data_IF_534333398515
#
_entry.id   IF_534333398515
#
_cell.length_a   1.000
_cell.length_b   1.000
_cell.length_c   1.000
_cell.angle_alpha   90.00
_cell.angle_beta   90.00
_cell.angle_gamma   90.00
#
_symmetry.space_group_name_H-M   'P 1'
#
loop_
_entity.id
_entity.type
_entity.pdbx_description
1 polymer ?
#
# COMPACT_ATOMS: atom_id res chain seq x y z
N UNK A 1 -67.48 56.53 2.70
CA UNK A 1 -67.34 57.82 2.80
C UNK A 1 -66.93 57.88 1.46
N UNK A 2 -67.28 58.26 0.32
CA UNK A 2 -68.14 59.54 0.57
C UNK A 2 -68.02 60.42 -1.30
N UNK A 3 -69.11 60.01 -1.91
CA UNK A 3 -70.38 61.22 -2.50
C UNK A 3 -69.85 61.63 -4.62
N UNK A 4 -70.73 60.96 -4.98
CA UNK A 4 -71.20 61.44 -6.16
C UNK A 4 -71.52 62.79 -6.34
N UNK A 5 -71.55 63.70 -7.57
CA UNK A 5 -72.60 64.71 -8.19
C UNK A 5 -71.74 65.68 -8.82
N UNK A 6 -71.97 65.49 -10.66
CA UNK A 6 -73.30 65.57 -11.39
C UNK A 6 -73.97 67.04 -11.13
N UNK A 7 -73.68 67.63 -12.53
CA UNK A 7 -74.39 68.31 -13.81
C UNK A 7 -74.56 70.07 -12.97
N UNK A 8 -74.80 70.41 -14.60
CA UNK A 8 -75.32 71.53 -14.49
C UNK A 8 -75.35 72.44 -15.70
N UNK A 9 -76.59 72.53 -16.89
CA UNK A 9 -76.74 73.15 -17.61
C UNK A 9 -76.89 75.12 -17.37
N UNK A 10 -76.17 75.89 -18.05
CA UNK A 10 -76.49 76.72 -19.47
C UNK A 10 -77.96 78.17 -19.04
N UNK A 11 -78.11 78.76 -20.03
CA UNK A 11 -78.79 80.00 -20.51
C UNK A 11 -78.54 80.84 -19.84
N UNK A 12 -78.97 82.58 -20.25
CA UNK A 12 -79.52 82.65 -21.76
C UNK A 12 -78.83 84.63 -22.60
N UNK A 13 -78.75 84.78 -23.69
CA UNK A 13 -79.93 85.89 -24.03
C UNK A 13 -78.78 87.34 -23.49
N UNK A 14 -78.75 88.04 -25.21
CA UNK A 14 -79.70 88.50 -26.50
C UNK A 14 -79.09 89.57 -26.73
N UNK A 15 -79.62 89.87 -27.85
CA UNK A 15 -79.47 90.68 -29.47
C UNK A 15 -78.73 92.10 -29.32
N UNK A 16 -77.97 92.72 -30.27
CA UNK A 16 -78.30 92.56 -31.33
C UNK A 16 -78.52 93.54 -32.16
N UNK A 17 -77.60 94.05 -33.54
CA UNK A 17 -78.20 94.93 -34.29
C UNK A 17 -77.09 95.33 -35.73
N UNK A 18 -77.64 95.58 -36.87
CA UNK A 18 -76.82 95.69 -38.19
C UNK A 18 -77.09 97.47 -38.46
N UNK A 19 -75.81 97.65 -38.92
CA UNK A 19 -76.06 98.21 -40.27
C UNK A 19 -74.76 99.03 -40.06
N UNK A 20 -74.78 98.90 -41.57
CA UNK A 20 -73.35 99.76 -42.41
C UNK A 20 -71.96 99.98 -42.05
N UNK A 21 -71.25 99.43 -43.23
CA UNK A 21 -71.23 100.13 -44.43
C UNK A 21 -70.29 101.75 -44.11
N UNK A 22 -68.70 101.14 -43.98
CA UNK A 22 -67.45 102.50 -44.45
C UNK A 22 -66.13 101.20 -44.03
N UNK A 23 -65.23 101.40 -45.47
CA UNK A 23 -63.71 101.38 -45.28
C UNK A 23 -63.52 102.54 -44.47
N UNK A 24 -62.82 102.06 -43.08
CA UNK A 24 -61.80 102.50 -42.58
C UNK A 24 -60.87 101.73 -41.82
N UNK A 25 -59.94 101.03 -42.92
CA UNK A 25 -58.32 101.07 -42.83
C UNK A 25 -58.06 102.35 -41.54
N UNK A 26 -58.17 102.45 -40.87
CA UNK A 26 -57.59 103.27 -39.85
C UNK A 26 -57.86 102.12 -38.19
N UNK A 27 -57.42 101.01 -38.29
CA UNK A 27 -55.77 100.64 -37.42
C UNK A 27 -54.87 102.11 -37.91
N UNK A 28 -55.34 103.05 -36.97
CA UNK A 28 -54.01 104.47 -37.44
C UNK A 28 -52.52 103.31 -37.25
N UNK A 29 -51.87 104.08 -38.70
CA UNK A 29 -50.74 103.33 -38.78
C UNK A 29 -49.48 102.92 -37.82
N UNK A 30 -49.99 103.71 -36.54
CA UNK A 30 -49.50 103.67 -35.13
C UNK A 30 -50.30 102.70 -34.17
N UNK A 31 -51.36 102.23 -34.20
CA UNK A 31 -51.77 101.10 -34.09
C UNK A 31 -51.58 99.57 -34.41
N UNK A 32 -51.69 99.75 -36.02
CA UNK A 32 -50.85 98.23 -36.45
C UNK A 32 -49.71 98.46 -36.28
N UNK A 33 -48.80 99.55 -36.51
CA UNK A 33 -47.66 99.76 -36.04
C UNK A 33 -46.94 99.18 -34.05
N UNK A 34 -47.95 99.35 -33.84
CA UNK A 34 -48.01 98.52 -31.72
C UNK A 34 -48.52 97.72 -31.79
N UNK A 35 -49.32 97.00 -32.49
CA UNK A 35 -49.87 95.20 -32.40
C UNK A 35 -48.55 95.03 -33.20
N UNK A 36 -47.94 94.97 -34.50
CA UNK A 36 -46.55 94.47 -35.05
C UNK A 36 -45.58 94.35 -33.94
N UNK A 37 -45.41 95.90 -33.54
CA UNK A 37 -44.15 95.94 -32.90
C UNK A 37 -44.54 94.82 -31.00
N UNK A 38 -45.97 94.52 -31.20
CA UNK A 38 -45.80 93.76 -29.67
C UNK A 38 -45.88 92.47 -30.43
N UNK A 39 -46.07 92.09 -31.77
CA UNK A 39 -45.98 90.39 -32.07
C UNK A 39 -44.55 90.11 -32.34
N UNK A 40 -43.47 91.23 -32.75
CA UNK A 40 -42.13 91.16 -32.60
C UNK A 40 -41.54 91.22 -31.58
N UNK A 41 -42.06 91.54 -30.88
CA UNK A 41 -41.52 91.39 -28.88
C UNK A 41 -42.28 90.31 -28.29
N UNK A 42 -43.28 90.03 -28.87
CA UNK A 42 -43.76 88.41 -28.06
C UNK A 42 -42.81 87.28 -28.94
N UNK A 43 -42.88 87.18 -30.43
CA UNK A 43 -41.96 86.26 -30.92
C UNK A 43 -40.63 86.20 -30.73
N UNK A 44 -39.82 87.11 -30.01
CA UNK A 44 -38.69 87.85 -29.57
C UNK A 44 -38.66 87.16 -28.05
N UNK A 45 -39.57 86.87 -27.56
CA UNK A 45 -39.66 86.35 -25.94
C UNK A 45 -40.33 85.33 -26.60
N UNK A 46 -40.85 84.66 -27.48
CA UNK A 46 -41.30 83.16 -27.66
C UNK A 46 -39.77 82.48 -28.18
N UNK A 47 -39.17 83.22 -28.86
CA UNK A 47 -37.88 82.72 -29.60
C UNK A 47 -36.88 82.62 -28.29
N UNK A 48 -36.47 83.41 -27.34
CA UNK A 48 -35.75 83.39 -26.38
C UNK A 48 -36.19 82.16 -25.47
N UNK A 49 -37.68 81.97 -25.03
CA UNK A 49 -38.07 80.70 -24.31
C UNK A 49 -37.48 79.34 -25.16
N UNK A 50 -37.75 79.13 -26.63
CA UNK A 50 -37.46 78.42 -27.30
C UNK A 50 -36.25 77.62 -27.50
N UNK A 51 -35.14 79.25 -27.11
CA UNK A 51 -33.69 78.93 -27.31
C UNK A 51 -33.26 78.51 -25.63
N UNK A 52 -34.24 78.78 -24.56
CA UNK A 52 -33.50 78.57 -23.35
C UNK A 52 -34.49 77.27 -23.39
N UNK A 53 -35.43 76.61 -24.16
CA UNK A 53 -36.18 75.30 -23.71
C UNK A 53 -35.09 74.32 -24.27
N UNK A 54 -34.65 74.57 -25.42
CA UNK A 54 -33.57 73.88 -25.96
C UNK A 54 -32.09 73.44 -25.68
N UNK A 55 -31.93 74.76 -25.05
CA UNK A 55 -30.50 74.65 -24.04
C UNK A 55 -30.91 73.70 -22.79
N UNK A 56 -32.10 74.32 -22.58
CA UNK A 56 -32.13 73.01 -20.88
C UNK A 56 -32.56 71.68 -21.34
N UNK A 57 -33.36 71.30 -22.62
CA UNK A 57 -33.50 70.04 -23.25
C UNK A 57 -31.62 69.52 -23.07
N UNK A 58 -31.04 70.07 -24.29
CA UNK A 58 -29.49 69.77 -24.04
C UNK A 58 -28.62 69.38 -23.02
N UNK A 59 -29.18 70.59 -22.24
CA UNK A 59 -29.02 70.21 -20.61
C UNK A 59 -28.72 69.01 -19.94
N UNK A 60 -30.33 68.70 -20.14
CA UNK A 60 -30.81 67.51 -19.27
C UNK A 60 -30.21 66.11 -20.60
N UNK A 61 -29.92 65.99 -21.31
CA UNK A 61 -29.67 65.37 -22.13
C UNK A 61 -28.48 64.20 -21.87
N UNK A 62 -27.41 65.92 -21.70
CA UNK A 62 -25.87 65.59 -21.20
C UNK A 62 -25.58 65.39 -19.98
N UNK A 63 -26.78 65.76 -18.50
CA UNK A 63 -26.37 65.57 -17.66
C UNK A 63 -27.17 63.75 -17.81
N UNK A 64 -27.93 63.66 -18.24
CA UNK A 64 -28.55 61.50 -18.59
C UNK A 64 -27.73 61.00 -19.42
N UNK A 65 -27.04 61.58 -19.93
CA UNK A 65 -26.08 60.62 -20.62
C UNK A 65 -24.21 60.62 -18.89
N UNK A 66 -23.96 61.49 -18.96
CA UNK A 66 -23.44 61.72 -17.63
C UNK A 66 -23.63 60.58 -16.55
N UNK A 67 -25.07 60.55 -16.14
CA UNK A 67 -25.73 59.64 -15.07
C UNK A 67 -25.53 58.20 -15.76
N UNK A 68 -25.84 57.97 -16.75
CA UNK A 68 -25.82 56.35 -17.47
C UNK A 68 -24.18 56.06 -17.92
N UNK A 69 -23.66 57.24 -18.20
CA UNK A 69 -21.80 56.85 -17.79
C UNK A 69 -21.09 56.41 -16.42
N UNK A 70 -21.82 56.80 -15.68
CA UNK A 70 -21.33 56.82 -13.98
C UNK A 70 -21.90 55.52 -13.19
N UNK A 71 -23.54 55.14 -13.75
CA UNK A 71 -24.20 54.08 -13.36
C UNK A 71 -23.63 53.03 -14.51
N UNK A 72 -22.78 52.80 -15.44
CA UNK A 72 -22.00 51.83 -15.92
C UNK A 72 -20.57 52.02 -15.60
N UNK A 73 -19.98 52.52 -15.03
CA UNK A 73 -18.74 52.84 -14.39
C UNK A 73 -18.87 52.14 -13.01
N UNK A 74 -19.93 52.65 -12.42
CA UNK A 74 -20.44 52.01 -11.05
C UNK A 74 -20.85 50.06 -11.22
N UNK A 75 -21.59 50.09 -12.01
CA UNK A 75 -21.73 49.04 -12.12
C UNK A 75 -20.50 47.72 -12.93
N UNK A 76 -19.45 48.40 -13.62
CA UNK A 76 -18.07 47.93 -13.68
C UNK A 76 -17.23 47.83 -12.66
N UNK A 77 -16.88 49.03 -11.62
CA UNK A 77 -16.54 48.42 -10.10
C UNK A 77 -16.75 47.74 -9.66
N UNK A 78 -18.50 47.43 -8.87
CA UNK A 78 -19.36 46.90 -8.25
C UNK A 78 -18.63 45.12 -9.39
N UNK A 79 -18.45 44.92 -10.21
CA UNK A 79 -18.18 43.69 -10.75
C UNK A 79 -17.02 43.39 -10.79
N UNK A 80 -15.96 43.83 -10.66
CA UNK A 80 -14.56 44.14 -10.51
C UNK A 80 -14.72 43.34 -9.25
N UNK A 81 -14.98 44.61 -7.98
CA UNK A 81 -14.69 44.07 -6.70
C UNK A 81 -15.85 42.71 -6.42
N UNK A 82 -16.51 42.45 -7.21
CA UNK A 82 -17.70 40.90 -6.38
C UNK A 82 -17.28 39.72 -7.02
N UNK A 83 -15.78 40.17 -8.18
CA UNK A 83 -15.20 39.06 -8.98
C UNK A 83 -13.61 39.17 -8.12
N UNK A 84 -13.26 39.79 -7.66
CA UNK A 84 -11.63 39.95 -6.78
C UNK A 84 -12.29 39.38 -5.07
N UNK A 85 -13.37 39.94 -4.44
CA UNK A 85 -13.62 38.92 -3.33
C UNK A 85 -14.33 37.73 -3.57
N UNK A 86 -14.82 37.78 -4.45
CA UNK A 86 -15.12 35.93 -5.16
C UNK A 86 -13.87 34.64 -5.04
N UNK A 87 -12.77 36.05 -5.68
CA UNK A 87 -11.36 34.80 -6.20
C UNK A 87 -10.64 35.13 -4.50
N UNK A 88 -10.87 35.82 -3.74
CA UNK A 88 -10.08 36.06 -2.54
C UNK A 88 -10.59 34.72 -1.64
N UNK A 89 -12.32 34.94 -1.50
CA UNK A 89 -12.69 33.92 -1.13
C UNK A 89 -12.28 32.36 -1.45
N UNK A 90 -12.18 32.08 -2.60
CA UNK A 90 -11.57 30.86 -3.19
C UNK A 90 -10.46 30.49 -2.33
N UNK A 91 -9.78 31.76 -2.56
CA UNK A 91 -8.05 31.12 -2.08
C UNK A 91 -8.37 31.06 -0.41
N UNK A 92 -8.96 31.72 -0.25
CA UNK A 92 -9.28 31.25 1.61
C UNK A 92 -9.90 29.95 2.47
N UNK A 93 -10.62 29.60 0.76
CA UNK A 93 -11.07 28.20 1.05
C UNK A 93 -10.20 27.63 0.96
N UNK A 94 -8.97 27.52 -0.02
CA UNK A 94 -8.28 26.66 -0.56
C UNK A 94 -7.31 26.37 0.29
N UNK A 95 -6.40 27.62 1.17
CA UNK A 95 -5.83 27.66 2.25
C UNK A 95 -6.35 26.83 3.45
N UNK A 96 -7.35 27.14 3.92
CA UNK A 96 -8.12 26.57 4.73
C UNK A 96 -8.49 24.95 4.82
N UNK A 97 -8.54 24.41 3.53
CA UNK A 97 -8.59 22.83 3.43
C UNK A 97 -7.24 22.53 3.53
N UNK A 98 -6.14 22.96 3.24
CA UNK A 98 -4.34 23.04 2.89
C UNK A 98 -4.38 22.63 4.28
N UNK A 99 -4.74 24.02 5.37
CA UNK A 99 -4.14 24.05 6.54
C UNK A 99 -4.78 22.71 7.44
N UNK A 100 -5.89 22.73 6.80
CA UNK A 100 -7.06 21.01 7.64
C UNK A 100 -6.18 20.61 7.40
N UNK A 101 -5.74 20.02 6.15
CA UNK A 101 -5.56 18.69 5.74
C UNK A 101 -3.39 18.33 6.09
N UNK A 102 -2.79 19.48 6.46
CA UNK A 102 -1.48 19.33 6.84
C UNK A 102 -1.88 19.59 8.50
N UNK A 103 -2.91 19.95 9.23
CA UNK A 103 -3.28 19.43 10.77
C UNK A 103 -3.52 17.98 10.86
N UNK A 104 -4.25 17.34 10.11
CA UNK A 104 -5.04 15.90 10.13
C UNK A 104 -3.26 15.23 9.83
N UNK A 105 -2.47 15.16 8.57
CA UNK A 105 -1.53 14.91 9.01
C UNK A 105 -0.17 15.06 10.06
N UNK A 106 -0.35 16.42 10.53
CA UNK A 106 0.34 15.95 12.08
C UNK A 106 0.43 15.46 13.05
N UNK A 107 -1.46 15.39 13.10
CA UNK A 107 -2.45 14.88 14.19
C UNK A 107 -2.01 13.13 14.09
N UNK A 108 -1.69 12.85 12.64
CA UNK A 108 -1.59 11.40 12.78
C UNK A 108 -0.40 10.80 12.57
N UNK A 109 0.84 11.39 12.42
CA UNK A 109 2.24 11.74 12.93
C UNK A 109 2.68 11.83 14.36
N UNK A 110 1.73 12.54 14.79
CA UNK A 110 1.58 12.77 16.70
C UNK A 110 1.39 11.64 16.90
N UNK A 111 0.51 10.55 16.51
CA UNK A 111 -0.40 9.50 17.04
C UNK A 111 0.40 8.36 16.88
N UNK A 112 0.99 8.17 15.51
CA UNK A 112 1.55 6.99 15.18
C UNK A 112 3.13 7.04 15.98
N UNK A 113 3.82 8.27 16.56
CA UNK A 113 4.64 8.56 17.49
C UNK A 113 4.49 8.28 18.70
N UNK A 114 3.63 8.69 18.81
CA UNK A 114 3.13 8.06 20.02
C UNK A 114 2.59 6.69 20.35
N UNK A 115 1.71 5.77 19.91
CA UNK A 115 1.86 4.63 19.84
C UNK A 115 3.46 4.27 19.49
N UNK A 116 4.26 4.46 18.77
CA UNK A 116 5.70 3.59 18.57
C UNK A 116 6.54 4.05 20.06
N UNK A 117 5.97 5.27 21.26
CA UNK A 117 6.81 5.34 22.01
C UNK A 117 6.33 4.50 22.92
N UNK A 118 5.11 4.05 23.29
CA UNK A 118 4.46 3.50 24.08
C UNK A 118 4.52 1.62 23.89
N UNK A 119 4.91 1.57 22.46
CA UNK A 119 5.55 -0.17 22.01
C UNK A 119 6.68 -0.43 22.45
N UNK A 120 7.50 0.39 22.36
CA UNK A 120 8.50 0.71 22.78
C UNK A 120 9.01 0.42 24.66
N UNK A 121 8.53 1.69 24.86
CA UNK A 121 8.24 1.11 26.62
C UNK A 121 7.78 0.16 27.11
N UNK A 122 6.71 -0.46 26.22
CA UNK A 122 6.03 -1.92 26.81
C UNK A 122 7.08 -2.81 26.55
N UNK A 123 7.56 -2.95 25.36
CA UNK A 123 8.78 -3.77 24.96
C UNK A 123 10.03 -3.95 25.91
N UNK A 124 10.41 -2.73 26.66
CA UNK A 124 11.70 -2.20 27.52
C UNK A 124 11.14 -2.60 28.80
N UNK A 125 9.62 -2.67 29.56
CA UNK A 125 8.96 -3.12 30.46
C UNK A 125 9.25 -4.30 30.47
N UNK A 126 8.72 -5.41 29.44
CA UNK A 126 8.57 -6.52 29.27
C UNK A 126 9.89 -7.19 29.35
N UNK A 127 11.06 -6.83 28.72
CA UNK A 127 12.64 -6.84 28.79
C UNK A 127 12.69 -6.75 29.95
N UNK A 128 12.52 -5.65 31.11
CA UNK A 128 13.51 -5.54 31.99
C UNK A 128 12.73 -6.49 32.85
N UNK A 129 11.34 -7.15 32.76
CA UNK A 129 10.59 -8.12 33.52
C UNK A 129 11.19 -9.26 33.30
N UNK A 130 11.56 -9.53 32.48
CA UNK A 130 12.35 -10.98 31.76
C UNK A 130 14.01 -10.93 32.57
N UNK A 131 15.07 -9.83 32.51
CA UNK A 131 16.11 -9.95 32.92
C UNK A 131 15.81 -9.72 33.89
N UNK A 132 14.83 -9.34 35.64
CA UNK A 132 14.74 -9.69 36.19
C UNK A 132 14.50 -10.18 36.87
N UNK A 133 13.70 -11.67 35.92
CA UNK A 133 13.50 -12.67 36.53
C UNK A 133 14.42 -13.88 36.09
N UNK A 134 15.19 -13.45 35.19
CA UNK A 134 16.55 -14.42 35.20
C UNK A 134 17.81 -14.20 36.06
N UNK A 135 17.72 -12.89 36.63
CA UNK A 135 18.77 -12.59 37.44
C UNK A 135 17.79 -13.29 39.13
N UNK A 136 16.54 -13.18 39.52
CA UNK A 136 16.52 -13.62 40.65
C UNK A 136 16.22 -15.39 40.12
N UNK A 137 15.92 -15.93 39.09
CA UNK A 137 16.08 -17.43 39.29
C UNK A 137 17.62 -17.88 39.39
N UNK A 138 18.57 -17.04 38.58
CA UNK A 138 20.02 -17.13 39.09
C UNK A 138 20.45 -17.19 40.19
N UNK A 139 20.03 -16.10 40.83
CA UNK A 139 20.11 -15.63 42.62
C UNK A 139 19.84 -17.06 43.21
N UNK A 140 18.63 -18.04 43.05
CA UNK A 140 18.29 -19.05 43.64
C UNK A 140 18.65 -20.16 43.26
N UNK A 141 19.64 -20.17 41.97
CA UNK A 141 20.44 -21.07 41.77
C UNK A 141 21.54 -21.55 41.96
N UNK A 142 22.07 -19.57 42.35
CA UNK A 142 23.19 -19.59 43.59
C UNK A 142 23.13 -20.35 44.58
N UNK A 143 22.06 -19.78 45.02
CA UNK A 143 21.69 -20.19 46.87
C UNK A 143 21.85 -21.37 46.93
N UNK A 144 21.36 -22.27 45.98
CA UNK A 144 21.13 -23.67 46.37
C UNK A 144 22.36 -24.36 46.26
N UNK A 145 23.33 -23.81 45.36
CA UNK A 145 24.63 -24.37 44.89
C UNK A 145 25.77 -23.95 46.32
N UNK A 146 25.32 -22.80 47.02
CA UNK A 146 26.09 -22.29 48.39
C UNK A 146 25.46 -23.79 49.26
N UNK A 147 24.33 -23.50 49.50
CA UNK A 147 23.80 -25.10 50.25
C UNK A 147 24.30 -26.24 49.80
N UNK A 148 24.51 -26.91 48.48
CA UNK A 148 25.22 -27.55 48.19
C UNK A 148 26.47 -28.02 48.90
N UNK A 149 27.06 -27.00 48.34
CA UNK A 149 28.91 -26.59 49.37
C UNK A 149 29.06 -27.00 50.19
N UNK A 150 27.83 -25.80 51.55
CA UNK A 150 27.83 -26.37 52.62
C UNK A 150 27.11 -27.79 53.41
N UNK A 151 26.93 -28.05 53.01
CA UNK A 151 25.81 -29.48 53.28
C UNK A 151 27.43 -30.47 52.61
N UNK A 152 28.29 -30.55 51.41
CA UNK A 152 29.59 -31.19 51.15
C UNK A 152 30.18 -30.94 51.96
N UNK A 153 30.46 -29.84 52.44
CA UNK A 153 31.63 -29.92 53.42
C UNK A 153 31.10 -30.02 54.80
N UNK A 154 29.99 -30.17 55.15
CA UNK A 154 29.98 -30.64 56.91
C UNK A 154 29.68 -32.28 56.95
N UNK A 155 29.44 -33.19 55.56
CA UNK A 155 29.38 -34.26 54.99
C UNK A 155 31.12 -34.82 55.27
N UNK A 156 31.82 -34.38 54.64
CA UNK A 156 33.46 -34.03 54.72
C UNK A 156 33.93 -34.14 55.77
N UNK A 157 33.56 -33.26 56.56
CA UNK A 157 33.97 -33.09 57.90
C UNK A 157 33.45 -34.06 58.83
N UNK A 158 32.07 -35.16 59.08
CA UNK A 158 31.65 -35.92 59.20
C UNK A 158 32.51 -37.08 58.65
N UNK A 159 32.54 -37.48 57.65
CA UNK A 159 33.84 -38.58 56.98
C UNK A 159 35.52 -38.23 57.83
N UNK A 160 35.47 -37.29 57.93
CA UNK A 160 37.43 -37.47 58.69
C UNK A 160 37.02 -37.23 60.08
N UNK A 161 35.57 -37.36 60.58
CA UNK A 161 35.30 -37.56 62.05
C UNK A 161 35.55 -38.92 62.50
N UNK A 162 34.69 -39.87 61.35
CA UNK A 162 34.34 -41.37 61.72
C UNK A 162 35.70 -42.08 61.17
N UNK A 163 36.34 -41.73 60.07
CA UNK A 163 37.46 -41.94 59.81
C UNK A 163 38.56 -42.02 61.16
N UNK A 164 38.60 -41.10 61.30
CA UNK A 164 39.19 -40.97 62.80
C UNK A 164 38.84 -41.85 64.15
N UNK A 165 37.96 -41.84 64.36
CA UNK A 165 37.01 -42.66 65.45
C UNK A 165 37.55 -44.15 64.82
N UNK A 166 36.92 -44.52 63.71
CA UNK A 166 37.48 -45.82 63.26
C UNK A 166 39.28 -46.61 63.42
N UNK A 167 40.25 -45.85 63.01
CA UNK A 167 41.21 -45.80 63.51
C UNK A 167 41.78 -46.15 64.82
N UNK A 168 40.73 -44.80 65.87
CA UNK A 168 40.96 -45.19 67.06
C UNK A 168 40.45 -46.58 67.54
N UNK A 169 39.36 -46.88 67.25
CA UNK A 169 39.00 -48.00 67.52
C UNK A 169 39.28 -49.07 66.98
N UNK A 170 40.19 -49.29 66.10
CA UNK A 170 41.05 -49.93 65.52
C UNK A 170 42.21 -50.32 66.20
N UNK A 171 42.80 -48.95 66.60
CA UNK A 171 44.24 -49.08 67.72
C UNK A 171 44.02 -49.43 69.26
N UNK A 172 42.44 -49.25 69.37
CA UNK A 172 42.24 -49.70 70.80
C UNK A 172 41.57 -51.19 70.54
N UNK A 173 41.09 -51.44 69.52
CA UNK A 173 41.04 -53.27 69.73
C UNK A 173 42.43 -54.02 70.11
N UNK A 174 43.66 -53.60 68.82
CA UNK A 174 44.94 -54.18 68.54
C UNK A 174 45.48 -54.04 70.01
N UNK A 175 45.19 -53.29 70.77
CA UNK A 175 45.79 -52.98 71.97
C UNK A 175 44.97 -54.18 73.36
N UNK A 176 43.80 -54.24 73.10
CA UNK A 176 42.91 -55.12 74.08
C UNK A 176 43.16 -56.46 73.02
N UNK A 177 42.90 -56.89 72.04
CA UNK A 177 43.50 -57.98 71.43
C UNK A 177 45.07 -58.32 71.97
N UNK A 178 45.98 -57.94 71.94
CA UNK A 178 47.50 -58.09 72.61
C UNK A 178 47.45 -58.45 73.76
N UNK A 179 46.55 -57.68 74.89
CA UNK A 179 46.37 -57.91 75.86
C UNK A 179 45.65 -59.06 76.34
N UNK A 180 44.67 -59.84 75.93
CA UNK A 180 44.25 -60.60 75.67
C UNK A 180 45.09 -62.34 75.82
N UNK A 181 45.36 -61.53 74.09
CA UNK A 181 46.67 -62.78 73.82
C UNK A 181 47.55 -62.57 74.64
N UNK A 182 48.50 -61.73 75.20
CA UNK A 182 49.50 -62.18 76.38
C UNK A 182 48.59 -62.77 77.78
N UNK A 183 47.63 -62.46 78.08
CA UNK A 183 46.74 -63.18 79.53
C UNK A 183 46.50 -64.59 78.68
N UNK A 184 46.18 -64.76 78.40
CA UNK A 184 45.98 -66.27 77.13
C UNK A 184 47.43 -66.99 77.14
N UNK A 185 48.56 -66.27 76.93
CA UNK A 185 49.88 -66.86 76.59
C UNK A 185 50.56 -67.15 78.51
N UNK A 186 50.12 -66.53 79.04
CA UNK A 186 50.44 -66.60 80.44
C UNK A 186 49.90 -67.31 81.01
N UNK A 187 48.36 -67.36 80.77
CA UNK A 187 46.76 -68.45 81.29
C UNK A 187 47.71 -69.88 81.07
N UNK A 188 48.05 -70.26 79.66
CA UNK A 188 48.58 -71.41 78.78
C UNK A 188 49.59 -72.24 79.39
N UNK A 189 50.33 -71.01 79.52
CA UNK A 189 52.08 -71.42 80.23
C UNK A 189 51.95 -71.72 81.78
N UNK A 190 50.68 -71.23 82.70
CA UNK A 190 50.36 -71.52 83.55
C UNK A 190 49.82 -72.92 84.20
N UNK A 191 49.13 -73.28 82.62
CA UNK A 191 47.96 -74.72 82.52
C UNK A 191 49.46 -75.91 82.11
N UNK A 192 50.08 -75.43 81.29
CA UNK A 192 50.69 -76.43 81.09
C UNK A 192 51.53 -76.90 82.03
N UNK A 193 52.42 -76.07 82.81
CA UNK A 193 53.26 -76.15 83.94
C UNK A 193 52.14 -76.87 84.80
N UNK A 194 51.10 -76.85 85.17
CA UNK A 194 50.19 -77.31 85.76
C UNK A 194 49.78 -78.75 85.49
N UNK A 195 49.72 -79.09 84.15
CA UNK A 195 49.32 -80.19 83.45
C UNK A 195 50.55 -80.70 83.53
N UNK A 196 51.97 -80.39 83.05
CA UNK A 196 52.71 -81.34 82.98
C UNK A 196 53.02 -81.79 84.70
N UNK A 197 52.99 -81.01 85.63
CA UNK A 197 53.03 -81.32 87.11
C UNK A 197 52.10 -83.02 87.34
N UNK A 198 50.57 -82.80 87.20
CA UNK A 198 49.52 -83.36 87.05
C UNK A 198 50.32 -84.78 86.07
N UNK A 199 50.88 -84.55 84.98
CA UNK A 199 51.15 -85.89 84.15
C UNK A 199 51.71 -86.54 84.55
N UNK A 200 53.30 -85.67 85.49
CA UNK A 200 54.17 -86.74 85.73
C UNK A 200 53.78 -87.63 86.53
N UNK A 201 52.42 -86.81 87.35
CA UNK A 201 51.98 -87.98 88.76
C UNK A 201 50.78 -88.82 88.37
N UNK A 202 50.40 -88.36 87.85
CA UNK A 202 49.62 -89.30 87.11
C UNK A 202 50.46 -90.34 86.14
N UNK A 203 51.30 -90.07 85.54
CA UNK A 203 51.70 -90.93 84.50
C UNK A 203 52.48 -92.17 85.73
N UNK A 204 52.96 -91.39 87.15
CA UNK A 204 53.53 -92.83 87.72
C UNK A 204 52.77 -93.36 88.65
N UNK A 205 51.41 -92.61 88.87
CA UNK A 205 50.26 -93.28 89.64
C UNK A 205 49.34 -94.61 88.41
N UNK A 206 49.57 -94.45 87.23
CA UNK A 206 48.89 -95.30 85.78
C UNK A 206 49.83 -96.29 85.45
N UNK A 207 51.06 -95.97 85.10
CA UNK A 207 52.04 -97.15 85.01
C UNK A 207 51.79 -98.07 86.16
N UNK A 208 51.85 -97.38 87.57
CA UNK A 208 51.80 -98.35 88.52
C UNK A 208 50.65 -99.08 88.26
N UNK A 209 49.16 -98.16 88.13
CA UNK A 209 48.15 -99.17 88.49
C UNK A 209 48.03 -99.94 86.63
N UNK A 210 48.44 -99.80 85.67
CA UNK A 210 47.83 -100.09 84.17
C UNK A 210 48.12 -101.65 83.92
N UNK A 211 49.89 -101.23 84.47
CA UNK A 211 50.82 -102.75 84.50
C UNK A 211 49.92 -103.47 85.56
N UNK A 212 49.23 -103.13 86.37
CA UNK A 212 48.09 -104.35 87.06
C UNK A 212 46.61 -104.44 86.59
N UNK A 213 46.64 -104.03 85.80
CA UNK A 213 45.06 -104.28 85.14
C UNK A 213 44.15 -103.92 83.47
N UNK A 214 44.67 -104.08 82.75
CA UNK A 214 44.30 -103.94 81.22
C UNK A 214 43.80 -105.36 80.75
N UNK A 215 42.62 -105.69 80.91
CA UNK A 215 41.91 -106.83 80.24
C UNK A 215 41.41 -106.45 78.64
N UNK A 216 41.27 -107.65 77.98
CA UNK A 216 40.79 -107.80 76.44
C UNK A 216 39.76 -107.18 76.06
N UNK A 217 38.31 -107.09 77.18
CA UNK A 217 37.26 -106.42 76.87
C UNK A 217 37.13 -105.14 76.54
N UNK A 218 37.98 -104.21 77.07
CA UNK A 218 37.85 -102.54 76.55
C UNK A 218 38.63 -102.73 75.21
N UNK A 219 39.52 -103.05 74.89
CA UNK A 219 39.58 -103.29 72.93
C UNK A 219 38.42 -103.47 72.06
N UNK A 220 37.53 -104.15 72.73
CA UNK A 220 36.28 -104.82 72.26
C UNK A 220 35.65 -103.47 71.94
N UNK A 221 34.76 -102.62 72.45
CA UNK A 221 34.54 -101.11 72.92
C UNK A 221 34.77 -99.69 71.93
N UNK A 222 36.05 -100.06 72.29
CA UNK A 222 36.78 -98.93 70.94
C UNK A 222 36.46 -99.14 70.13
N UNK A 223 36.59 -100.58 69.21
CA UNK A 223 36.33 -100.89 68.22
C UNK A 223 34.69 -100.56 67.23
N UNK A 224 34.00 -100.68 68.04
CA UNK A 224 33.01 -100.50 67.89
C UNK A 224 32.17 -98.72 68.16
N UNK A 225 32.83 -98.29 68.70
CA UNK A 225 32.72 -96.67 68.98
C UNK A 225 33.89 -95.96 67.77
N UNK A 226 34.33 -97.02 66.91
CA UNK A 226 35.56 -96.57 65.64
C UNK A 226 34.17 -96.63 64.41
N UNK A 227 33.19 -97.76 64.35
CA UNK A 227 32.15 -98.35 63.65
C UNK A 227 31.37 -97.19 63.95
N UNK A 228 30.61 -96.94 64.44
CA UNK A 228 29.83 -95.63 64.95
C UNK A 228 29.84 -94.30 64.57
N UNK A 229 31.01 -93.69 64.63
CA UNK A 229 31.92 -92.66 64.09
C UNK A 229 32.12 -92.67 62.67
N UNK A 230 32.45 -93.84 62.18
CA UNK A 230 32.32 -93.77 60.48
C UNK A 230 30.77 -93.35 60.14
N UNK A 231 30.08 -94.02 60.72
CA UNK A 231 28.93 -94.16 60.17
C UNK A 231 27.94 -92.58 60.41
N UNK A 232 28.43 -91.91 61.62
CA UNK A 232 28.10 -90.57 61.31
C UNK A 232 28.28 -89.69 60.92
N UNK A 233 30.11 -89.89 60.31
CA UNK A 233 30.78 -89.29 59.37
C UNK A 233 30.59 -89.17 58.21
N UNK A 234 29.77 -90.09 57.42
CA UNK A 234 28.95 -90.41 56.26
C UNK A 234 27.42 -89.64 56.09
N UNK A 235 26.91 -89.65 57.30
CA UNK A 235 25.88 -89.09 57.08
C UNK A 235 26.28 -87.18 57.45
N UNK A 236 27.34 -87.06 58.16
CA UNK A 236 27.89 -85.38 58.08
C UNK A 236 28.26 -85.31 56.85
N UNK A 237 28.80 -85.91 56.01
CA UNK A 237 28.37 -85.50 54.62
C UNK A 237 27.89 -85.56 53.72
N UNK A 238 27.05 -86.66 53.81
CA UNK A 238 25.50 -86.47 53.18
C UNK A 238 24.29 -84.71 53.04
N UNK A 239 24.70 -84.84 54.74
CA UNK A 239 23.83 -83.84 55.34
C UNK A 239 24.22 -82.20 54.21
N UNK A 240 25.80 -82.44 54.59
CA UNK A 240 26.40 -80.99 53.62
C UNK A 240 25.90 -81.08 52.36
N UNK A 241 26.50 -81.94 52.08
CA UNK A 241 26.06 -81.99 50.20
C UNK A 241 24.92 -81.62 49.66
N UNK A 242 23.79 -82.00 50.90
CA UNK A 242 22.32 -81.06 50.71
C UNK A 242 21.96 -80.02 50.84
N UNK A 243 23.06 -80.00 52.11
CA UNK A 243 22.59 -78.17 52.36
C UNK A 243 23.33 -77.26 51.07
N UNK A 244 24.75 -77.77 50.69
CA UNK A 244 25.29 -77.05 49.80
C UNK A 244 24.15 -76.78 48.25
N UNK A 245 23.58 -78.22 48.02
CA UNK A 245 22.96 -78.42 46.84
C UNK A 245 21.16 -77.14 46.84
N UNK A 246 20.53 -77.06 48.48
CA UNK A 246 19.77 -76.60 49.17
C UNK A 246 20.25 -74.53 48.39
N UNK A 247 21.14 -74.48 49.27
CA UNK A 247 22.09 -72.96 48.89
C UNK A 247 22.00 -72.78 47.35
N UNK A 248 22.42 -73.42 46.39
CA UNK A 248 22.98 -73.25 45.34
C UNK A 248 21.43 -73.01 44.22
N UNK A 249 20.75 -73.76 44.84
CA UNK A 249 19.15 -73.55 44.02
C UNK A 249 18.54 -72.34 44.84
N UNK A 250 18.78 -71.89 45.90
CA UNK A 250 18.46 -70.58 45.99
C UNK A 250 18.68 -69.68 45.96
N UNK A 251 19.95 -69.63 45.43
CA UNK A 251 20.73 -68.69 44.69
C UNK A 251 20.35 -68.84 42.94
N UNK A 252 20.17 -69.88 42.17
CA UNK A 252 19.43 -69.72 41.09
C UNK A 252 18.16 -69.29 41.18
N UNK A 253 17.54 -69.57 42.25
CA UNK A 253 15.70 -68.97 42.11
C UNK A 253 16.12 -67.37 42.53
N UNK A 254 17.02 -66.46 43.65
CA UNK A 254 17.46 -65.46 43.26
C UNK A 254 17.77 -64.75 42.01
N UNK A 255 18.52 -65.49 41.58
CA UNK A 255 19.40 -64.74 40.03
C UNK A 255 17.69 -65.21 38.92
N UNK A 256 17.11 -66.46 38.81
CA UNK A 256 15.78 -65.72 38.35
C UNK A 256 14.97 -65.12 38.40
N UNK A 257 14.83 -64.53 39.54
CA UNK A 257 13.54 -63.51 39.90
C UNK A 257 14.41 -62.25 39.57
N UNK A 258 15.63 -61.96 39.77
CA UNK A 258 16.53 -60.79 39.36
C UNK A 258 16.44 -60.57 37.89
N UNK A 259 16.53 -61.73 36.98
CA UNK A 259 16.31 -61.51 35.51
C UNK A 259 14.73 -61.15 35.28
N UNK A 260 13.67 -61.71 35.62
CA UNK A 260 12.22 -61.52 35.57
C UNK A 260 12.22 -59.95 36.04
N UNK A 261 12.56 -59.58 36.49
CA UNK A 261 12.66 -58.21 37.43
C UNK A 261 13.17 -57.31 36.04
N UNK A 262 14.50 -57.50 35.82
CA UNK A 262 15.35 -56.79 34.27
C UNK A 262 14.47 -57.01 33.66
N UNK A 263 13.88 -58.13 32.69
CA UNK A 263 13.02 -58.09 31.45
C UNK A 263 11.93 -57.69 31.81
N UNK A 264 11.12 -57.41 32.72
CA UNK A 264 9.64 -56.47 33.01
C UNK A 264 10.14 -54.91 33.22
N UNK A 265 10.93 -54.49 33.40
CA UNK A 265 11.25 -53.21 33.35
C UNK A 265 12.02 -53.14 32.40
N UNK A 266 12.76 -53.66 31.17
CA UNK A 266 13.13 -53.75 29.82
C UNK A 266 12.28 -53.62 28.82
N UNK A 267 10.89 -54.52 29.56
CA UNK A 267 9.53 -54.01 28.36
C UNK A 267 8.86 -53.28 28.60
N UNK A 268 8.95 -52.66 29.50
CA UNK A 268 8.11 -51.14 30.13
C UNK A 268 8.80 -50.45 29.45
N UNK A 269 10.14 -50.02 29.49
CA UNK A 269 10.85 -49.41 28.47
C UNK A 269 10.60 -49.28 27.11
N UNK A 270 10.85 -50.46 26.72
CA UNK A 270 10.28 -50.67 25.09
C UNK A 270 9.12 -50.33 24.71
N UNK A 271 8.09 -50.73 25.47
CA UNK A 271 6.84 -50.05 25.04
C UNK A 271 6.61 -48.76 25.69
N UNK A 272 6.86 -48.09 26.21
CA UNK A 272 7.35 -46.40 26.69
C UNK A 272 7.55 -45.86 25.24
N UNK A 273 8.69 -46.54 24.92
CA UNK A 273 9.66 -45.74 23.45
C UNK A 273 8.43 -46.00 21.88
N UNK A 274 8.10 -47.06 22.41
CA UNK A 274 7.02 -47.60 21.19
C UNK A 274 6.04 -46.73 21.09
N UNK A 275 5.18 -46.52 22.08
CA UNK A 275 4.02 -45.56 22.64
C UNK A 275 4.58 -43.89 21.82
N UNK A 276 5.71 -43.84 22.46
CA UNK A 276 6.21 -42.47 22.25
C UNK A 276 6.54 -42.33 20.51
N UNK A 277 7.21 -43.42 19.86
CA UNK A 277 7.01 -43.62 18.76
C UNK A 277 5.75 -43.36 17.84
N UNK A 278 5.01 -44.44 18.01
CA UNK A 278 3.52 -43.93 17.95
C UNK A 278 2.82 -43.10 17.68
N UNK A 279 3.20 -42.02 18.76
CA UNK A 279 2.24 -40.59 19.16
C UNK A 279 3.30 -39.78 17.95
N UNK A 280 4.79 -39.98 17.88
CA UNK A 280 5.50 -39.04 16.76
C UNK A 280 5.05 -39.32 15.70
N UNK A 281 4.91 -40.77 15.32
CA UNK A 281 4.17 -40.55 13.94
C UNK A 281 2.62 -40.58 13.58
N UNK A 282 2.25 -40.65 14.50
CA UNK A 282 0.53 -40.01 14.30
C UNK A 282 0.92 -38.38 14.29
N UNK A 283 1.53 -37.70 15.04
CA UNK A 283 1.52 -36.14 14.81
C UNK A 283 2.35 -36.03 13.85
N UNK A 284 3.25 -36.14 13.23
CA UNK A 284 3.52 -36.06 11.74
C UNK A 284 2.99 -36.58 10.67
N UNK A 285 1.74 -37.46 10.67
CA UNK A 285 0.79 -37.77 9.74
C UNK A 285 0.14 -36.80 9.81
N UNK A 286 -0.58 -36.57 10.56
CA UNK A 286 -1.16 -35.28 11.03
C UNK A 286 -0.70 -33.90 10.22
N UNK A 287 0.63 -33.34 10.38
CA UNK A 287 1.45 -32.55 10.10
C UNK A 287 1.32 -33.04 8.50
N UNK A 288 1.70 -33.63 8.30
CA UNK A 288 1.86 -34.37 6.82
C UNK A 288 0.69 -33.93 6.03
N UNK A 289 -0.57 -34.47 6.49
CA UNK A 289 -1.73 -34.51 5.77
C UNK A 289 -2.32 -32.95 6.02
N UNK A 290 -1.83 -31.94 6.92
CA UNK A 290 -1.79 -30.52 6.80
C UNK A 290 -1.56 -29.96 5.84
N UNK A 291 0.10 -30.53 5.43
CA UNK A 291 0.81 -29.72 4.27
C UNK A 291 0.44 -30.29 2.93
N UNK A 292 -0.07 -31.69 3.32
CA UNK A 292 -0.41 -32.18 1.70
C UNK A 292 -1.76 -31.48 0.97
N UNK A 293 -2.41 -31.02 2.10
CA UNK A 293 -3.88 -29.92 2.27
C UNK A 293 -3.17 -28.63 1.57
N UNK A 294 -2.20 -28.17 2.25
CA UNK A 294 -2.17 -26.50 1.84
C UNK A 294 -1.19 -26.60 0.35
N UNK A 295 -0.55 -27.80 0.10
CA UNK A 295 0.40 -27.82 -1.35
C UNK A 295 -0.48 -28.11 -2.37
N UNK A 296 -1.90 -28.84 -2.17
CA UNK A 296 -2.79 -28.73 -2.91
C UNK A 296 -3.72 -27.34 -3.03
N UNK A 297 -4.08 -26.44 -2.29
CA UNK A 297 -4.34 -24.97 -2.07
C UNK A 297 -3.41 -24.49 -3.29
N UNK A 298 -2.36 -24.39 -2.86
CA UNK A 298 -0.91 -23.60 -3.42
C UNK A 298 -1.43 -24.12 -4.42
N UNK A 299 -0.89 -25.25 -5.26
CA UNK A 299 -0.77 -25.74 -6.51
C UNK A 299 -2.45 -25.02 -7.23
N UNK A 300 -3.83 -25.19 -6.95
CA UNK A 300 -4.91 -24.57 -6.97
C UNK A 300 -4.77 -23.32 -7.34
N UNK A 301 -4.00 -22.42 -6.50
CA UNK A 301 -3.87 -20.62 -6.33
C UNK A 301 -3.08 -20.65 -7.58
N UNK A 302 -1.65 -21.71 -7.73
CA UNK A 302 -1.18 -21.29 -9.38
C UNK A 302 -1.70 -21.47 -10.52
N UNK A 303 -2.36 -22.98 -10.81
CA UNK A 303 -3.20 -23.04 -11.56
C UNK A 303 -4.28 -22.10 -12.11
N UNK A 304 -5.29 -21.01 -11.39
CA UNK A 304 -5.44 -20.18 -11.21
C UNK A 304 -4.92 -18.66 -11.78
N UNK A 305 -3.70 -18.50 -11.04
CA UNK A 305 -3.04 -17.22 -11.25
C UNK A 305 -2.27 -17.71 -13.36
N UNK A 306 -1.98 -18.77 -13.64
CA UNK A 306 -1.91 -19.22 -14.85
C UNK A 306 -3.39 -18.84 -16.31
N UNK A 307 -4.30 -19.34 -15.78
CA UNK A 307 -5.83 -18.97 -16.25
C UNK A 307 -6.20 -17.59 -16.54
N UNK A 308 -5.67 -16.56 -15.34
CA UNK A 308 -5.41 -14.86 -15.55
C UNK A 308 -4.84 -14.92 -16.48
N UNK A 309 -3.31 -14.95 -16.00
CA UNK A 309 -2.22 -14.73 -17.31
C UNK A 309 -2.63 -15.19 -18.50
N UNK A 310 -3.06 -15.93 -18.99
CA UNK A 310 -3.49 -16.26 -20.26
C UNK A 310 -4.67 -15.47 -20.61
N UNK A 311 -5.62 -15.53 -19.93
CA UNK A 311 -6.72 -14.06 -20.07
C UNK A 311 -6.40 -12.98 -20.53
N UNK A 312 -5.41 -12.85 -19.39
CA UNK A 312 -4.64 -11.27 -19.89
C UNK A 312 -3.70 -11.04 -21.17
N UNK A 313 -2.49 -12.60 -21.38
CA UNK A 313 -2.66 -12.48 -22.53
C UNK A 313 -3.24 -12.04 -24.18
N UNK A 314 -4.80 -12.84 -23.91
CA UNK A 314 -5.50 -12.79 -24.82
C UNK A 314 -6.03 -11.55 -25.15
N UNK A 315 -6.52 -10.69 -23.67
CA UNK A 315 -7.12 -9.38 -24.00
C UNK A 315 -6.04 -8.35 -24.41
N UNK A 316 -4.89 -8.57 -23.81
CA UNK A 316 -3.55 -7.85 -24.82
C UNK A 316 -3.80 -7.72 -26.38
N UNK A 317 -3.95 -9.23 -26.93
CA UNK A 317 -4.16 -9.02 -27.84
C UNK A 317 -4.82 -8.93 -28.39
N UNK A 318 -6.25 -9.33 -28.37
CA UNK A 318 -7.44 -8.67 -28.52
C UNK A 318 -7.24 -6.95 -28.58
N UNK A 319 -6.63 -6.44 -27.83
CA UNK A 319 -6.05 -4.77 -27.94
C UNK A 319 -5.38 -4.15 -28.71
N UNK A 320 -4.40 -5.31 -28.99
CA UNK A 320 -3.48 -4.81 -30.06
C UNK A 320 -4.04 -4.83 -31.81
N UNK A 321 -4.58 -6.12 -31.65
CA UNK A 321 -5.57 -6.16 -33.05
C UNK A 321 -6.37 -4.90 -33.32
N UNK A 322 -7.01 -4.41 -32.11
CA UNK A 322 -8.19 -3.32 -32.29
C UNK A 322 -7.68 -1.83 -32.12
N UNK A 323 -6.10 -1.91 -31.75
CA UNK A 323 -5.47 -0.84 -32.43
C UNK A 323 -4.65 -0.65 -33.90
N UNK A 324 -4.20 -1.94 -34.03
CA UNK A 324 -3.53 -2.04 -35.72
C UNK A 324 -4.94 -1.42 -36.70
N UNK A 325 -6.44 -2.14 -36.27
CA UNK A 325 -7.56 -2.25 -37.09
C UNK A 325 -7.98 -0.12 -37.07
N UNK A 326 -7.93 0.50 -35.76
CA UNK A 326 -8.12 1.43 -35.63
C UNK A 326 -7.17 2.76 -36.12
N UNK A 327 -5.79 2.23 -36.10
CA UNK A 327 -4.27 2.58 -37.33
C UNK A 327 -4.68 2.72 -38.70
N UNK A 328 -5.36 1.65 -39.46
CA UNK A 328 -5.55 1.18 -40.67
C UNK A 328 -6.59 2.04 -40.85
N UNK A 329 -8.12 2.24 -39.91
CA UNK A 329 -8.83 3.19 -40.28
C UNK A 329 -8.67 4.71 -40.44
N UNK A 330 -7.72 4.99 -39.58
CA UNK A 330 -7.15 6.46 -38.99
C UNK A 330 -6.10 6.42 -40.20
N UNK A 331 -5.52 5.99 -41.05
CA UNK A 331 -4.88 6.04 -42.41
C UNK A 331 -5.54 6.36 -43.23
N UNK A 332 -7.20 5.43 -43.65
CA UNK A 332 -7.92 4.99 -44.90
C UNK A 332 -8.47 7.42 -44.42
N UNK A 333 -8.66 7.30 -43.37
CA UNK A 333 -9.70 8.38 -43.18
C UNK A 333 -8.55 9.80 -43.48
N UNK A 334 -7.48 9.65 -43.38
CA UNK A 334 -6.85 10.45 -43.44
C UNK A 334 -6.56 10.83 -45.14
N UNK A 335 -6.38 9.18 -46.18
CA UNK A 335 -6.15 9.55 -47.20
C UNK A 335 -7.14 9.69 -47.57
N UNK A 336 -8.32 8.96 -47.54
CA UNK A 336 -9.85 9.85 -48.13
C UNK A 336 -10.16 11.60 -47.93
N UNK A 337 -9.23 12.18 -47.09
CA UNK A 337 -9.37 13.53 -46.24
C UNK A 337 -8.24 14.44 -47.11
N UNK A 338 -7.22 14.03 -47.62
CA UNK A 338 -6.44 14.22 -48.75
C UNK A 338 -6.95 14.22 -49.93
N UNK A 339 -7.47 13.37 -50.32
CA UNK A 339 -8.45 12.91 -51.37
C UNK A 339 -9.53 14.33 -51.73
N UNK A 340 -10.08 14.21 -51.16
CA UNK A 340 -11.42 15.25 -51.13
C UNK A 340 -10.70 16.67 -50.87
N UNK A 341 -9.65 17.37 -49.95
CA UNK A 341 -8.63 18.27 -49.88
C UNK A 341 -8.60 18.25 -51.91
N UNK A 342 -7.45 17.99 -52.34
CA UNK A 342 -7.11 17.79 -54.08
C UNK A 342 -8.55 17.76 -54.50
N UNK A 343 -9.69 17.26 -54.35
CA UNK A 343 -10.80 17.14 -55.45
C UNK A 343 -11.47 18.61 -54.90
N UNK A 344 -11.60 19.00 -53.93
CA UNK A 344 -11.98 20.70 -53.87
C UNK A 344 -10.71 21.60 -54.28
N UNK A 345 -9.86 21.35 -54.37
CA UNK A 345 -8.70 22.38 -54.92
C UNK A 345 -8.43 22.15 -56.36
N UNK A 346 -8.81 21.20 -56.97
CA UNK A 346 -9.52 20.60 -58.45
C UNK A 346 -10.75 21.83 -59.06
N UNK A 347 -11.61 21.47 -58.45
CA UNK A 347 -13.42 22.09 -58.45
C UNK A 347 -12.97 23.81 -58.34
N UNK A 348 -12.20 24.43 -57.37
CA UNK A 348 -11.86 25.81 -56.95
C UNK A 348 -10.77 26.17 -58.14
N UNK A 349 -9.73 25.15 -58.74
CA UNK A 349 -9.09 25.90 -60.50
C UNK A 349 -10.26 25.71 -61.00
N UNK A 350 -10.59 24.68 -61.45
CA UNK A 350 -12.56 24.70 -62.61
C UNK A 350 -13.30 25.53 -62.50
N UNK A 351 -13.22 26.60 -61.08
CA UNK A 351 -14.19 27.05 -60.63
C UNK A 351 -13.68 28.60 -61.61
N UNK A 352 -12.44 28.63 -60.75
CA UNK A 352 -11.84 29.71 -61.30
C UNK A 352 -11.32 29.88 -63.05
N UNK A 353 -11.21 28.91 -63.86
CA UNK A 353 -10.95 28.54 -65.29
C UNK A 353 -12.38 29.25 -65.87
N UNK A 354 -13.45 28.44 -65.14
CA UNK A 354 -15.03 28.99 -65.35
C UNK A 354 -15.34 30.49 -65.76
N UNK A 355 -15.23 30.96 -64.56
CA UNK A 355 -14.98 32.27 -64.28
C UNK A 355 -14.07 33.01 -65.35
N UNK A 356 -12.67 32.88 -65.43
CA UNK A 356 -12.05 33.45 -66.38
C UNK A 356 -12.82 33.30 -67.58
N UNK A 357 -13.26 32.09 -67.95
CA UNK A 357 -14.15 32.17 -69.28
C UNK A 357 -15.49 33.06 -69.49
N UNK A 358 -15.95 33.32 -68.34
CA UNK A 358 -17.37 33.57 -68.01
C UNK A 358 -16.70 35.15 -68.33
N UNK A 359 -15.33 36.08 -68.13
CA UNK A 359 -15.25 36.99 -67.98
C UNK A 359 -14.58 37.31 -69.46
N UNK A 360 -14.24 36.70 -70.22
CA UNK A 360 -13.80 37.11 -71.43
C UNK A 360 -15.01 36.45 -72.47
N UNK A 361 -15.75 36.24 -72.48
CA UNK A 361 -17.00 35.78 -73.11
C UNK A 361 -18.21 36.92 -72.57
N UNK A 362 -18.13 38.05 -71.41
CA UNK A 362 -18.61 39.18 -70.90
C UNK A 362 -18.22 40.52 -71.97
N UNK A 363 -16.76 40.16 -71.90
CA UNK A 363 -15.47 41.57 -72.31
C UNK A 363 -16.16 41.16 -74.05
N UNK A 364 -16.29 39.82 -74.25
CA UNK A 364 -16.42 39.79 -75.78
C UNK A 364 -17.79 40.79 -76.23
N UNK A 365 -18.79 39.98 -75.03
CA UNK A 365 -20.38 40.20 -75.81
C UNK A 365 -20.00 41.90 -75.51
N UNK A 366 -19.34 42.59 -74.80
CA UNK A 366 -19.26 43.96 -74.90
C UNK A 366 -18.55 44.67 -75.81
N UNK A 367 -17.73 43.97 -76.37
CA UNK A 367 -17.05 44.09 -77.45
C UNK A 367 -17.87 44.41 -78.89
N UNK A 368 -19.12 43.56 -78.42
CA UNK A 368 -19.56 43.11 -79.75
C UNK A 368 -21.22 44.42 -79.31
N UNK A 369 -21.26 44.76 -78.32
CA UNK A 369 -22.18 45.57 -77.96
C UNK A 369 -21.74 47.01 -78.36
N UNK A 370 -20.66 47.00 -78.48
CA UNK A 370 -19.73 48.51 -78.19
C UNK A 370 -19.69 48.82 -79.87
N UNK A 371 -19.54 47.75 -80.55
CA UNK A 371 -19.10 47.72 -82.09
C UNK A 371 -20.74 47.71 -82.72
N UNK A 372 -22.00 46.95 -81.85
CA UNK A 372 -23.05 47.52 -82.50
C UNK A 372 -23.75 49.51 -82.53
N UNK A 373 -23.35 49.64 -81.20
CA UNK A 373 -23.76 51.11 -81.06
C UNK A 373 -22.89 51.95 -81.82
N UNK A 374 -21.80 51.37 -82.37
CA UNK A 374 -20.76 52.73 -83.04
C UNK A 374 -21.54 52.34 -84.59
N UNK A 375 -22.30 51.27 -84.90
CA UNK A 375 -22.97 50.66 -86.08
C UNK A 375 -24.21 51.78 -86.33
N UNK A 376 -24.65 51.82 -84.95
CA UNK A 376 -26.04 52.51 -85.22
C UNK A 376 -26.73 53.75 -85.01
N UNK A 377 -25.28 54.47 -84.62
CA UNK A 377 -24.99 56.07 -84.08
C UNK A 377 -23.70 56.49 -84.47
N UNK A 378 -23.90 56.99 -85.82
CA UNK A 378 -22.58 57.36 -86.22
C UNK A 378 -22.38 59.58 -85.80
N UNK A 379 -21.80 59.42 -84.78
CA UNK A 379 -21.44 60.72 -84.56
C UNK A 379 -21.07 61.74 -85.86
N UNK A 380 -21.23 62.91 -85.99
CA UNK A 380 -20.83 63.10 -87.32
C UNK A 380 -19.28 63.42 -87.17
N UNK A 381 -18.26 63.41 -86.47
CA UNK A 381 -17.02 63.73 -86.27
C UNK A 381 -15.91 62.59 -86.17
N UNK A 382 -15.36 62.60 -87.29
CA UNK A 382 -14.67 61.39 -88.74
C UNK A 382 -13.43 61.21 -87.43
N UNK A 383 -13.13 62.07 -86.24
CA UNK A 383 -11.93 61.67 -86.04
C UNK A 383 -11.87 61.18 -84.34
N UNK A 384 -13.01 60.94 -84.15
CA UNK A 384 -13.60 60.44 -82.61
C UNK A 384 -14.12 58.85 -83.52
N UNK A 385 -14.76 58.95 -84.32
CA UNK A 385 -14.88 57.28 -84.27
C UNK A 385 -14.10 56.69 -84.98
N UNK A 386 -12.69 57.16 -85.52
CA UNK A 386 -11.50 56.26 -85.79
C UNK A 386 -10.67 55.99 -84.30
N UNK A 387 -11.01 57.16 -83.10
CA UNK A 387 -10.22 56.93 -82.26
C UNK A 387 -10.95 55.44 -81.19
N UNK A 388 -12.10 55.84 -81.51
CA UNK A 388 -13.07 54.31 -81.03
C UNK A 388 -12.56 53.12 -81.28
N UNK A 389 -12.43 52.94 -82.63
CA UNK A 389 -12.47 51.71 -83.85
C UNK A 389 -11.03 51.17 -83.36
N UNK A 390 -10.23 52.17 -83.33
CA UNK A 390 -8.76 51.97 -82.50
C UNK A 390 -8.76 51.61 -81.36
N UNK A 391 -9.38 51.80 -80.29
CA UNK A 391 -10.17 51.37 -78.95
C UNK A 391 -10.96 50.39 -79.11
N UNK A 392 -11.12 49.78 -80.19
CA UNK A 392 -12.42 48.42 -80.06
C UNK A 392 -10.92 47.50 -81.05
N UNK A 393 -10.35 47.77 -81.80
CA UNK A 393 -8.99 47.05 -82.59
C UNK A 393 -8.14 46.49 -81.31
N UNK A 394 -7.88 47.75 -80.50
CA UNK A 394 -6.98 47.49 -79.56
C UNK A 394 -7.31 46.29 -78.40
N UNK A 395 -8.44 46.98 -77.59
CA UNK A 395 -8.84 45.89 -76.94
C UNK A 395 -9.39 44.48 -77.30
N UNK A 396 -9.70 44.13 -78.30
CA UNK A 396 -10.07 42.75 -79.11
C UNK A 396 -8.48 42.44 -79.32
N UNK A 397 -7.46 43.06 -79.76
CA UNK A 397 -6.33 42.28 -79.93
C UNK A 397 -5.95 42.17 -78.22
N UNK A 398 -6.45 43.00 -77.48
CA UNK A 398 -5.92 42.74 -75.72
C UNK A 398 -6.67 41.22 -75.72
N UNK A 399 -7.60 40.86 -75.65
CA UNK A 399 -8.63 39.60 -75.60
C UNK A 399 -7.92 38.37 -76.41
N UNK A 400 -7.54 38.81 -78.27
CA UNK A 400 -7.07 37.43 -78.19
C UNK A 400 -5.75 36.97 -77.65
N UNK A 401 -4.64 38.23 -77.48
CA UNK A 401 -3.36 37.68 -76.71
C UNK A 401 -3.66 36.92 -75.56
N UNK A 402 -5.07 37.84 -74.89
CA UNK A 402 -4.61 36.75 -73.21
C UNK A 402 -5.29 35.72 -73.63
N UNK A 403 -6.25 35.04 -74.68
CA UNK A 403 -6.92 33.48 -74.55
C UNK A 403 -6.00 33.30 -75.21
N UNK A 404 -4.63 33.14 -76.23
CA UNK A 404 -3.52 32.14 -76.78
C UNK A 404 -2.38 31.97 -75.65
N UNK A 405 -2.46 32.71 -74.36
CA UNK A 405 -1.82 32.72 -72.97
C UNK A 405 -2.59 31.27 -72.21
N UNK A 406 -3.64 31.25 -72.16
CA UNK A 406 -4.70 30.71 -71.32
C UNK A 406 -4.63 28.90 -72.21
N UNK A 407 -4.48 28.73 -72.99
CA UNK A 407 -4.55 27.22 -74.28
C UNK A 407 -3.24 26.54 -73.31
N UNK A 408 -2.00 26.76 -72.36
CA UNK A 408 -1.49 26.01 -72.10
C UNK A 408 -1.93 25.18 -70.73
N UNK A 409 -2.00 24.01 -71.22
CA UNK A 409 -2.00 22.61 -70.07
C UNK A 409 -2.58 22.87 -68.69
N UNK A 410 -2.97 22.52 -67.41
CA UNK A 410 -2.37 22.92 -66.16
C UNK A 410 -1.00 21.99 -66.04
N UNK A 411 -0.15 23.13 -66.23
CA UNK A 411 1.39 22.38 -65.89
C UNK A 411 0.94 21.79 -64.09
N UNK A 412 1.83 20.61 -64.00
CA UNK A 412 1.88 20.37 -62.35
C UNK A 412 2.79 20.76 -62.06
N UNK A 413 3.55 21.72 -62.18
CA UNK A 413 4.44 22.01 -61.76
C UNK A 413 4.55 23.25 -60.87
N UNK A 414 3.67 22.99 -59.65
CA UNK A 414 4.09 23.96 -58.23
C UNK A 414 3.03 23.62 -57.37
N UNK A 415 2.84 21.90 -57.32
CA UNK A 415 2.70 21.66 -55.92
C UNK A 415 3.99 21.99 -55.33
N UNK A 416 4.37 22.95 -54.53
CA UNK A 416 5.07 23.08 -53.72
C UNK A 416 5.66 21.79 -52.45
N UNK A 417 6.57 21.03 -52.33
CA UNK A 417 6.46 20.27 -51.22
C UNK A 417 6.51 20.38 -50.15
N UNK A 418 4.96 20.46 -49.88
CA UNK A 418 4.90 20.16 -47.89
C UNK A 418 5.16 18.63 -47.48
N UNK A 419 6.15 18.16 -47.89
CA UNK A 419 6.78 17.24 -47.30
C UNK A 419 7.55 18.29 -46.12
N UNK A 420 7.42 17.55 -44.85
CA UNK A 420 7.90 18.17 -43.68
C UNK A 420 7.13 19.42 -43.45
N UNK A 421 6.03 19.10 -42.72
CA UNK A 421 5.75 19.38 -41.24
C UNK A 421 6.20 18.15 -40.37
N UNK A 422 6.93 17.92 -39.63
CA UNK A 422 7.39 17.07 -38.35
C UNK A 422 6.37 16.16 -37.97
N UNK A 423 7.54 15.16 -38.24
CA UNK A 423 7.33 13.94 -37.98
C UNK A 423 7.71 14.32 -36.44
N UNK A 424 6.97 14.56 -35.43
CA UNK A 424 6.77 15.02 -33.62
C UNK A 424 5.79 14.76 -33.18
N UNK A 425 5.19 13.02 -33.70
CA UNK A 425 5.06 12.91 -32.16
C UNK A 425 4.32 10.94 -32.67
N UNK A 426 5.18 10.55 -33.15
CA UNK A 426 5.61 9.15 -33.07
C UNK A 426 6.32 8.67 -31.17
N UNK A 427 5.88 9.12 -30.29
CA UNK A 427 6.46 8.76 -28.63
C UNK A 427 5.35 8.78 -27.66
N UNK A 428 4.45 8.19 -27.90
CA UNK A 428 3.57 7.54 -26.73
C UNK A 428 2.67 6.77 -27.48
N UNK A 429 2.76 5.40 -27.22
CA UNK A 429 2.94 5.11 -25.91
C UNK A 429 2.95 3.31 -26.51
N UNK A 430 4.07 2.74 -25.73
CA UNK A 430 4.42 1.21 -25.50
C UNK A 430 5.59 1.44 -24.60
N UNK A 431 5.32 0.57 -23.50
CA UNK A 431 5.85 0.24 -22.47
C UNK A 431 7.38 0.10 -21.92
N UNK A 432 7.67 0.41 -21.45
CA UNK A 432 9.01 0.16 -20.25
C UNK A 432 9.42 1.04 -18.69
N UNK A 433 8.62 0.65 -17.81
CA UNK A 433 9.57 0.35 -16.71
C UNK A 433 10.76 0.12 -17.02
N UNK A 434 11.54 1.25 -16.28
CA UNK A 434 13.33 1.32 -16.10
C UNK A 434 13.87 2.33 -16.92
N UNK A 435 13.70 3.33 -16.30
CA UNK A 435 15.29 3.99 -16.47
C UNK A 435 14.97 5.13 -15.74
N UNK A 436 15.93 5.14 -14.21
CA UNK A 436 16.45 6.48 -13.60
C UNK A 436 17.15 6.89 -14.50
N UNK A 437 17.64 8.10 -14.24
CA UNK A 437 18.60 9.03 -14.73
C UNK A 437 18.41 9.70 -15.72
N UNK A 438 18.20 11.31 -15.92
CA UNK A 438 18.25 11.99 -17.23
C UNK A 438 19.76 12.68 -17.25
N UNK A 439 19.79 12.93 -18.15
CA UNK A 439 20.81 13.96 -18.24
C UNK A 439 21.33 15.08 -17.99
N UNK A 440 22.33 15.24 -16.81
CA UNK A 440 22.60 16.20 -16.26
C UNK A 440 23.24 16.15 -14.89
N UNK A 441 23.07 14.49 -14.41
CA UNK A 441 23.72 14.68 -12.94
C UNK A 441 24.85 13.61 -13.29
N UNK A 442 26.42 14.07 -12.40
CA UNK A 442 27.52 13.42 -12.12
C UNK A 442 27.17 13.52 -10.87
N UNK A 443 26.31 11.85 -10.68
CA UNK A 443 26.52 11.52 -9.24
C UNK A 443 26.12 10.38 -8.88
N UNK A 444 26.88 9.06 -7.99
CA UNK A 444 26.53 7.82 -7.91
C UNK A 444 25.37 7.80 -6.73
N UNK A 445 24.47 7.18 -6.98
CA UNK A 445 23.31 6.62 -6.14
C UNK A 445 22.13 6.57 -6.53
N UNK A 446 21.02 5.89 -6.69
CA UNK A 446 19.43 5.65 -7.09
C UNK A 446 18.81 6.17 -5.30
N UNK A 447 17.67 7.01 -5.26
CA UNK A 447 17.03 6.88 -4.52
C UNK A 447 15.89 5.73 -4.17
N UNK A 448 16.04 4.90 -3.18
CA UNK A 448 14.43 3.88 -2.93
C UNK A 448 13.11 4.72 -3.58
N UNK A 449 12.37 4.45 -4.40
CA UNK A 449 11.22 4.39 -4.33
C UNK A 449 10.36 3.68 -3.38
N UNK A 450 9.19 4.57 -2.67
CA UNK A 450 8.74 4.09 -1.30
C UNK A 450 7.52 3.18 -2.13
N UNK A 451 6.69 2.44 -2.63
CA UNK A 451 5.47 1.57 -2.95
C UNK A 451 4.85 2.25 -1.71
N UNK A 452 3.36 3.16 -2.72
CA UNK A 452 2.72 2.99 -1.80
C UNK A 452 1.48 1.75 -2.25
N UNK A 453 1.57 1.04 -0.92
CA UNK A 453 0.97 -0.09 -1.36
C UNK A 453 -0.95 0.03 -0.87
N UNK A 454 -1.71 -0.17 -1.77
CA UNK A 454 -2.81 0.13 -1.22
C UNK A 454 -3.09 -1.24 -0.28
N UNK A 455 -4.08 0.15 0.75
CA UNK A 455 -4.58 -0.85 1.73
C UNK A 455 -5.86 -1.31 1.35
N UNK A 456 -6.24 -2.80 1.59
CA UNK A 456 -7.32 -3.81 1.73
C UNK A 456 -7.30 -3.81 2.97
N UNK A 457 -8.69 -3.40 3.69
CA UNK A 457 -9.30 -3.98 4.95
C UNK A 457 -10.03 -5.07 4.47
N UNK A 458 -9.49 -6.23 5.64
CA UNK A 458 -10.42 -7.20 6.01
C UNK A 458 -11.47 -7.10 6.88
N UNK A 459 -13.04 -7.04 6.36
CA UNK A 459 -14.04 -7.10 6.91
C UNK A 459 -14.11 -8.09 8.08
N UNK A 460 -14.37 -8.35 9.17
CA UNK A 460 -14.09 -9.38 10.18
C UNK A 460 -15.95 -9.70 9.84
N UNK A 461 -16.24 -11.12 10.80
CA UNK A 461 -17.40 -11.69 9.98
C UNK A 461 -18.16 -11.37 11.47
N UNK A 462 -18.87 -11.43 11.50
CA UNK A 462 -20.55 -11.07 12.15
C UNK A 462 -21.06 -12.65 12.53
N UNK A 463 -20.98 -13.17 13.86
CA UNK A 463 -21.24 -14.28 14.07
C UNK A 463 -22.86 -14.41 14.52
N UNK A 464 -23.21 -15.54 14.07
CA UNK A 464 -24.83 -15.94 14.44
C UNK A 464 -24.61 -17.42 14.41
#
# INVERSE_FOLDING_TARGET
MGRKGKGGKGKKGKKGKKTEEEDKNLLTEVDKEFYELQITDLNRKLARLRSQCAELELSNTDISSQRNKLEEDRADVISFLNRTLSEKEDDILELKERLEGLQQTRDMETKAFREKVEQMEQEFKAMQLQLTSEVKLLAGKLNALDEFRVQRDDLMAKFVTQEKQMEEQTQNHARELYEVERKFIVGKDSLKKEMETRLLQLSTEFQEATESRIASTTHRVIRENIAINNELDLMLVSTKELTEENSRMREKDREMKLTVELHEKEKKMALNRSEMQSKLIDRLSVEHAKLSTRVKELTHYQSLSEQYKKQLSEAEERHNNMCTEMRKLKSQLFSSASEREHMLLKVANMRQYANRVNSTLLAAVNAIKQALEIQDHPSGDEPLDLALRDNLLATLLEMLTKYDLCNLQPNPKETGSLSTIQLSLLATSTSASGSAYRSGDLGLVPRKEETHTPSTEPDAPVAQ
#
